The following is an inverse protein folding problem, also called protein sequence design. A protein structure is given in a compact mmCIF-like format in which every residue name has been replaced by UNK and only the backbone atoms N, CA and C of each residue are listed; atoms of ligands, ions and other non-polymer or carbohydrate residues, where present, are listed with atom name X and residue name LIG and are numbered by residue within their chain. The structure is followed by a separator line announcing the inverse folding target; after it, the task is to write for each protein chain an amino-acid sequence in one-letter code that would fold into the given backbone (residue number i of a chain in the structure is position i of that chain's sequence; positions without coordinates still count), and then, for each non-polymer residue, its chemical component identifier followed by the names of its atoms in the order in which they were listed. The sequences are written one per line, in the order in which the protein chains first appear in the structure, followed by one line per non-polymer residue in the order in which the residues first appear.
data_IF_167023305630
#
_entry.id   IF_167023305630
#
_cell.length_a   1.000
_cell.length_b   1.000
_cell.length_c   1.000
_cell.angle_alpha   90.00
_cell.angle_beta   90.00
_cell.angle_gamma   90.00
#
_symmetry.space_group_name_H-M   'P 1'
#
loop_
_entity.id
_entity.type
_entity.pdbx_description
1 polymer ?
#
# COMPACT_ATOMS: atom_id res chain seq x y z
N UNK A 1 7.11 -8.07 25.35
CA UNK A 1 6.04 -7.81 24.24
C UNK A 1 7.61 -8.34 23.26
N UNK A 2 7.00 -8.30 22.20
CA UNK A 2 7.43 -8.70 20.66
C UNK A 2 7.08 -7.78 19.55
N UNK A 3 8.01 -6.70 19.46
CA UNK A 3 7.93 -5.81 18.52
C UNK A 3 9.03 -5.58 17.14
N UNK A 4 9.07 -5.14 16.10
CA UNK A 4 9.93 -4.86 15.18
C UNK A 4 11.53 -5.47 15.65
N UNK A 5 12.21 -6.06 15.09
CA UNK A 5 13.58 -6.27 15.52
C UNK A 5 13.55 -7.67 16.62
N UNK A 6 12.07 -7.73 17.37
CA UNK A 6 12.19 -9.03 18.53
C UNK A 6 12.91 -10.16 18.03
N UNK A 7 13.58 -11.29 18.29
CA UNK A 7 13.32 -12.78 17.60
C UNK A 7 13.87 -13.34 19.13
N UNK A 8 13.84 -14.71 19.03
CA UNK A 8 13.45 -15.71 19.57
C UNK A 8 15.31 -16.39 20.20
N UNK A 9 15.29 -16.77 21.15
CA UNK A 9 16.53 -16.49 21.80
C UNK A 9 17.25 -17.80 21.27
N UNK A 10 16.70 -18.84 20.33
CA UNK A 10 17.26 -20.11 19.73
C UNK A 10 17.22 -19.73 18.34
N UNK A 11 17.60 -18.24 17.70
CA UNK A 11 17.50 -17.72 16.46
C UNK A 11 18.72 -17.61 16.07
N UNK A 12 19.40 -18.47 15.39
CA UNK A 12 20.88 -18.31 14.93
C UNK A 12 21.85 -16.87 14.52
N UNK A 13 22.74 -16.98 14.62
CA UNK A 13 23.51 -15.50 13.78
C UNK A 13 23.04 -15.53 12.22
N UNK A 14 23.58 -16.91 11.65
CA UNK A 14 23.01 -16.84 10.23
C UNK A 14 21.92 -16.49 9.79
N UNK A 15 20.79 -17.16 10.37
CA UNK A 15 19.18 -16.73 10.29
C UNK A 15 19.50 -14.92 10.52
N UNK A 16 19.56 -14.89 11.03
CA UNK A 16 19.65 -13.08 11.36
C UNK A 16 19.92 -12.53 10.00
N UNK A 17 21.34 -12.79 9.91
CA UNK A 17 22.30 -12.30 8.49
C UNK A 17 21.39 -12.28 7.18
N UNK A 18 20.67 -13.74 7.33
CA UNK A 18 19.74 -14.10 5.66
C UNK A 18 18.75 -13.31 5.83
N UNK A 19 17.95 -13.41 6.89
CA UNK A 19 16.47 -11.96 6.88
C UNK A 19 16.92 -10.70 6.54
N UNK A 20 18.40 -10.30 7.19
CA UNK A 20 18.91 -9.11 7.02
C UNK A 20 18.91 -8.93 4.98
N UNK A 21 19.43 -9.83 4.51
CA UNK A 21 19.85 -9.83 3.31
C UNK A 21 19.29 -10.01 2.74
N UNK A 22 17.74 -10.94 2.90
CA UNK A 22 16.62 -10.71 2.52
C UNK A 22 16.10 -9.36 2.62
N UNK A 23 15.65 -8.56 3.25
CA UNK A 23 15.47 -7.30 3.07
C UNK A 23 16.47 -6.26 2.32
N UNK A 24 17.62 -6.48 2.18
CA UNK A 24 18.47 -6.27 1.63
C UNK A 24 18.10 -5.77 0.15
N UNK A 25 18.11 -7.29 -0.41
CA UNK A 25 17.52 -7.75 -1.58
C UNK A 25 16.07 -7.43 -2.18
N UNK A 26 15.02 -7.28 -1.23
CA UNK A 26 13.94 -6.32 -1.35
C UNK A 26 13.50 -5.20 -1.42
N UNK A 27 14.29 -4.54 -0.35
CA UNK A 27 14.23 -3.22 -0.59
C UNK A 27 15.53 -2.62 -1.43
N UNK A 28 16.27 -3.17 -1.65
CA UNK A 28 17.55 -2.03 -2.43
C UNK A 28 18.82 -1.43 -1.77
N UNK A 29 17.98 -1.48 0.15
CA UNK A 29 18.58 -0.47 0.69
C UNK A 29 19.18 -1.79 1.80
N UNK A 30 20.72 -1.39 2.28
CA UNK A 30 21.12 -2.20 3.21
C UNK A 30 20.51 -1.28 4.44
N UNK A 31 20.11 -2.73 5.98
CA UNK A 31 19.47 -1.79 6.87
C UNK A 31 20.76 -0.77 7.81
N UNK A 32 21.93 -0.67 7.62
CA UNK A 32 22.82 0.04 8.10
C UNK A 32 22.72 1.32 7.28
N UNK A 33 22.08 1.94 6.08
CA UNK A 33 21.66 2.82 5.49
C UNK A 33 20.41 3.31 5.64
N UNK A 34 19.68 3.19 6.71
CA UNK A 34 18.28 3.08 6.95
C UNK A 34 18.41 4.17 7.93
N UNK A 35 17.53 5.26 7.97
CA UNK A 35 17.61 6.76 9.04
C UNK A 35 17.50 5.72 10.64
N UNK A 36 17.51 6.20 11.49
CA UNK A 36 17.69 5.64 12.95
C UNK A 36 16.25 6.35 13.43
N UNK A 37 15.42 5.28 13.79
CA UNK A 37 14.20 5.25 14.41
C UNK A 37 13.47 4.17 14.42
N UNK A 38 11.74 4.41 14.25
CA UNK A 38 10.62 3.39 14.77
C UNK A 38 10.48 2.12 13.93
N UNK A 39 10.88 2.81 12.62
CA UNK A 39 10.83 2.00 11.33
C UNK A 39 12.17 1.64 10.76
N UNK A 40 13.52 1.86 11.55
CA UNK A 40 14.41 0.82 11.42
C UNK A 40 14.79 -0.36 12.22
N UNK A 41 14.72 -1.58 11.88
CA UNK A 41 14.80 -2.93 12.60
C UNK A 41 16.16 -2.56 13.15
N UNK A 42 16.24 -3.12 14.43
CA UNK A 42 17.17 -3.47 15.61
C UNK A 42 17.34 -4.39 16.26
N UNK A 43 17.96 -5.69 15.75
CA UNK A 43 17.56 -6.93 16.20
C UNK A 43 18.02 -7.07 17.41
N UNK A 44 16.85 -7.72 18.50
CA UNK A 44 16.78 -7.43 19.98
C UNK A 44 16.65 -8.71 20.42
N UNK A 45 17.39 -9.43 21.44
CA UNK A 45 16.60 -11.42 21.99
C UNK A 45 15.56 -10.74 22.63
N UNK A 46 14.50 -11.52 22.31
CA UNK A 46 13.46 -11.74 23.16
C UNK A 46 13.56 -11.92 24.76
N UNK A 47 12.95 -10.89 25.32
CA UNK A 47 14.00 -11.44 26.71
C UNK A 47 12.90 -12.34 27.40
N UNK A 48 13.30 -13.70 27.85
CA UNK A 48 12.10 -14.64 28.81
C UNK A 48 11.37 -14.26 29.15
N UNK A 49 10.36 -14.49 28.84
CA UNK A 49 9.09 -13.50 29.76
C UNK A 49 8.19 -14.94 30.33
N UNK A 50 7.84 -14.62 31.49
CA UNK A 50 6.39 -15.77 31.97
C UNK A 50 6.35 -17.00 31.22
N UNK A 51 5.93 -18.32 31.48
CA UNK A 51 5.09 -19.28 30.91
C UNK A 51 4.29 -19.45 30.38
N UNK A 52 3.40 -17.90 29.93
CA UNK A 52 2.29 -18.02 29.48
C UNK A 52 2.57 -17.05 27.89
N UNK A 53 3.92 -16.61 27.75
CA UNK A 53 4.05 -15.40 27.04
C UNK A 53 4.65 -16.01 25.47
N UNK A 54 3.97 -15.97 24.59
CA UNK A 54 3.69 -16.69 23.28
C UNK A 54 5.44 -15.69 22.78
N UNK A 55 6.26 -17.03 21.99
CA UNK A 55 7.60 -16.30 21.55
C UNK A 55 6.99 -15.90 20.18
N UNK A 56 8.09 -15.61 19.22
CA UNK A 56 7.84 -14.95 17.67
C UNK A 56 7.85 -16.12 17.21
N UNK A 57 8.07 -17.19 16.63
CA UNK A 57 7.70 -18.32 15.87
C UNK A 57 6.39 -18.40 16.23
N UNK A 58 5.70 -18.83 17.88
CA UNK A 58 4.38 -18.83 18.33
C UNK A 58 3.51 -17.85 17.65
N UNK A 59 3.84 -16.66 17.58
CA UNK A 59 2.99 -15.91 16.98
C UNK A 59 2.98 -15.54 15.53
N UNK A 60 3.73 -16.03 14.79
CA UNK A 60 4.33 -16.61 13.28
C UNK A 60 3.33 -17.52 12.76
N UNK A 61 2.72 -18.55 13.40
CA UNK A 61 2.48 -19.71 13.30
C UNK A 61 1.61 -19.34 14.09
N UNK A 62 0.77 -18.54 14.66
CA UNK A 62 -0.66 -17.99 15.16
C UNK A 62 -1.45 -17.15 14.31
N UNK A 63 -0.51 -15.93 13.24
CA UNK A 63 -1.27 -15.17 12.68
C UNK A 63 -1.30 -16.20 11.52
N UNK A 64 -0.65 -17.15 10.87
CA UNK A 64 -0.60 -17.57 9.65
C UNK A 64 -1.82 -18.75 9.66
N UNK A 65 -1.74 -19.48 11.18
CA UNK A 65 -3.15 -20.50 11.10
C UNK A 65 -4.87 -19.28 11.03
N UNK A 66 -4.81 -18.17 11.77
CA UNK A 66 -5.58 -17.36 11.60
C UNK A 66 -6.09 -16.25 10.42
N UNK A 67 -5.60 -16.83 9.25
CA UNK A 67 -5.61 -16.08 7.77
C UNK A 67 -4.74 -14.82 7.48
N UNK A 68 -4.22 -13.97 8.72
CA UNK A 68 -3.48 -13.28 8.62
C UNK A 68 -1.60 -12.69 8.00
N UNK A 69 -1.46 -14.19 8.29
CA UNK A 69 0.03 -14.11 7.56
C UNK A 69 -0.04 -15.50 6.52
N UNK A 70 -0.45 -15.61 5.64
CA UNK A 70 -0.35 -16.23 4.57
C UNK A 70 0.55 -16.81 3.90
N UNK A 71 1.47 -18.07 3.96
CA UNK A 71 2.48 -17.93 3.75
C UNK A 71 4.05 -17.47 4.16
N UNK A 72 3.50 -16.66 5.57
CA UNK A 72 4.02 -16.58 6.66
C UNK A 72 5.18 -17.69 7.07
N UNK A 73 6.41 -17.37 7.44
CA UNK A 73 7.23 -18.23 8.15
C UNK A 73 7.89 -17.88 9.39
N UNK A 74 7.80 -19.05 10.25
CA UNK A 74 8.16 -19.67 11.62
C UNK A 74 9.13 -19.57 11.84
N UNK A 75 9.98 -18.11 11.74
CA UNK A 75 11.49 -18.46 11.74
C UNK A 75 12.23 -17.76 12.82
N UNK A 76 10.76 -17.08 13.88
CA UNK A 76 11.51 -16.16 15.11
C UNK A 76 11.94 -15.44 14.92
N UNK A 77 11.85 -14.26 14.03
CA UNK A 77 12.06 -13.10 14.10
C UNK A 77 11.25 -11.71 13.88
N UNK A 78 10.54 -11.14 14.11
CA UNK A 78 9.56 -10.25 13.90
C UNK A 78 10.27 -8.99 12.99
N UNK A 79 10.53 -9.71 12.08
CA UNK A 79 10.98 -8.62 10.83
C UNK A 79 9.72 -8.10 10.49
N UNK A 80 9.58 -6.97 9.26
CA UNK A 80 8.65 -6.09 8.81
C UNK A 80 7.46 -6.75 8.71
N UNK A 81 7.61 -8.14 7.75
CA UNK A 81 6.38 -8.76 7.47
C UNK A 81 5.52 -9.19 9.05
N UNK A 82 6.33 -9.84 9.43
CA UNK A 82 5.40 -10.12 11.03
C UNK A 82 5.25 -8.97 11.58
N UNK A 83 5.66 -8.25 11.84
CA UNK A 83 5.26 -6.34 12.27
C UNK A 83 3.55 -6.40 11.53
N UNK A 84 3.84 -6.06 10.64
CA UNK A 84 2.88 -5.81 9.39
C UNK A 84 1.65 -6.95 10.03
N UNK A 85 1.79 -8.48 9.90
CA UNK A 85 1.03 -9.40 10.07
C UNK A 85 0.40 -9.13 11.97
N UNK A 86 1.06 -8.47 12.41
CA UNK A 86 0.68 -8.04 13.63
C UNK A 86 -0.77 -6.97 13.41
N UNK A 87 -0.29 -5.88 13.14
CA UNK A 87 -0.78 -4.48 12.45
C UNK A 87 -2.45 -4.98 11.93
N UNK A 88 -1.94 -5.86 10.83
CA UNK A 88 -3.41 -6.57 9.96
C UNK A 88 -4.07 -7.10 10.94
N UNK A 89 -3.60 -7.96 11.81
CA UNK A 89 -4.80 -8.50 12.94
C UNK A 89 -5.07 -7.35 14.15
N UNK A 90 -4.69 -6.46 14.77
CA UNK A 90 -5.05 -5.36 15.31
C UNK A 90 -5.97 -4.66 14.75
N UNK A 91 -5.76 -4.52 13.67
CA UNK A 91 -6.55 -3.55 12.79
C UNK A 91 -8.17 -4.21 12.26
N UNK A 92 -7.75 -5.56 12.61
CA UNK A 92 -9.30 -6.08 12.06
C UNK A 92 -10.02 -6.19 13.50
N UNK A 93 -9.53 -6.80 14.56
CA UNK A 93 -9.63 -6.54 15.73
C UNK A 93 -10.77 -5.28 16.11
N UNK A 94 -9.69 -4.44 15.77
CA UNK A 94 -10.29 -2.81 15.98
C UNK A 94 -12.03 -2.44 15.05
N UNK A 95 -10.79 -2.88 13.22
CA UNK A 95 -12.18 -2.18 12.85
C UNK A 95 -13.65 -2.86 12.35
N UNK A 96 -13.08 -4.65 12.69
CA UNK A 96 -14.51 -5.45 12.35
C UNK A 96 -14.95 -5.64 13.68
N UNK A 97 -13.99 -6.35 14.27
CA UNK A 97 -14.88 -6.74 15.78
C UNK A 97 -15.00 -5.65 16.85
N UNK A 98 -15.17 -4.16 16.28
CA UNK A 98 -15.32 -3.24 17.29
C UNK A 98 -14.90 -3.25 18.36
N UNK A 99 -13.42 -3.58 18.67
CA UNK A 99 -12.89 -3.93 19.91
C UNK A 99 -12.05 -2.97 19.90
N UNK A 100 -11.40 -2.19 21.62
CA UNK A 100 -10.61 -0.95 21.63
C UNK A 100 -9.51 -1.52 21.63
N UNK A 101 -7.98 -0.61 21.02
CA UNK A 101 -6.92 -1.09 20.49
C UNK A 101 -6.25 -0.22 19.17
N UNK A 102 -5.15 0.00 19.18
CA UNK A 102 -4.46 0.24 18.14
C UNK A 102 -3.36 -0.23 17.47
N UNK A 103 -3.38 -0.24 15.97
CA UNK A 103 -2.82 -1.44 15.31
C UNK A 103 -1.34 -0.74 15.04
N UNK A 104 -0.24 -0.53 16.29
CA UNK A 104 0.54 -0.31 16.79
C UNK A 104 1.82 -1.50 16.08
N UNK A 105 1.50 -2.40 15.99
CA UNK A 105 2.75 -3.92 15.69
C UNK A 105 3.67 -3.94 16.64
N UNK A 106 3.18 -4.03 17.63
CA UNK A 106 3.43 -4.18 18.99
C UNK A 106 2.82 -5.30 20.16
N UNK A 107 2.93 -6.48 19.93
CA UNK A 107 2.40 -7.87 20.03
C UNK A 107 2.55 -7.68 21.84
N UNK A 108 1.86 -7.14 22.71
CA UNK A 108 1.69 -6.87 24.04
C UNK A 108 1.04 -8.11 24.84
N UNK A 109 -0.03 -7.83 25.65
CA UNK A 109 -0.57 -8.40 26.94
C UNK A 109 -2.07 -8.59 25.80
N UNK A 110 -2.51 -7.47 25.37
CA UNK A 110 -3.79 -6.91 24.96
C UNK A 110 -4.25 -7.81 23.48
N UNK A 111 -3.02 -7.88 22.75
CA UNK A 111 -2.99 -8.62 21.41
C UNK A 111 -2.94 -10.07 21.52
N UNK A 112 -2.23 -10.11 22.60
CA UNK A 112 -2.21 -11.95 22.93
C UNK A 112 -3.24 -12.40 23.23
N UNK A 113 -4.22 -11.51 24.06
CA UNK A 113 -5.51 -12.53 24.95
C UNK A 113 -6.45 -12.56 23.63
N UNK A 114 -6.03 -11.27 22.11
CA UNK A 114 -7.43 -11.47 21.19
C UNK A 114 -6.59 -12.91 19.98
N UNK A 115 -5.42 -12.92 19.89
CA UNK A 115 -5.51 -13.89 19.33
C UNK A 115 -5.57 -15.18 20.04
N UNK A 116 -4.94 -15.29 21.88
CA UNK A 116 -5.47 -16.94 21.97
C UNK A 116 -7.13 -17.21 21.71
N UNK A 117 -8.15 -15.78 22.35
CA UNK A 117 -8.94 -15.99 21.94
C UNK A 117 -9.41 -16.58 20.79
N UNK A 118 -8.81 -16.05 19.42
CA UNK A 118 -9.18 -16.43 18.44
C UNK A 118 -8.40 -18.13 17.90
N UNK A 119 -7.32 -18.27 18.71
CA UNK A 119 -7.15 -19.81 18.46
C UNK A 119 -7.90 -20.60 19.47
N UNK A 120 -8.51 -20.78 20.35
CA UNK A 120 -9.31 -21.35 21.48
C UNK A 120 -10.63 -21.02 20.80
N UNK A 121 -10.92 -20.32 19.97
CA UNK A 121 -12.34 -20.47 19.34
C UNK A 121 -12.11 -20.59 17.73
N UNK A 122 -10.97 -21.05 17.17
CA UNK A 122 -11.13 -21.87 16.00
C UNK A 122 -11.51 -20.43 15.18
N UNK A 123 -11.16 -19.48 15.44
CA UNK A 123 -12.12 -17.95 14.22
C UNK A 123 -10.96 -17.85 13.52
N UNK A 124 -12.07 -17.08 11.85
CA UNK A 124 -11.09 -17.05 11.01
C UNK A 124 -11.82 -15.72 10.56
N UNK A 125 -11.24 -15.14 9.60
CA UNK A 125 -11.21 -13.61 9.34
C UNK A 125 -12.74 -13.35 8.14
N UNK A 126 -13.65 -12.89 8.40
CA UNK A 126 -14.45 -12.73 7.49
C UNK A 126 -14.46 -12.81 5.75
N UNK A 127 -13.30 -12.36 5.31
CA UNK A 127 -12.83 -12.73 3.94
C UNK A 127 -12.14 -14.02 3.58
N UNK A 128 -12.23 -14.91 4.78
CA UNK A 128 -11.44 -16.19 4.26
C UNK A 128 -12.33 -16.86 2.89
N UNK A 129 -13.68 -17.09 3.03
CA UNK A 129 -14.41 -17.66 1.95
C UNK A 129 -14.25 -17.32 0.58
N UNK A 130 -13.99 -15.33 0.60
CA UNK A 130 -13.06 -14.53 -0.75
C UNK A 130 -11.66 -15.13 -1.10
N UNK A 131 -11.37 -15.00 0.01
CA UNK A 131 -9.81 -15.84 -0.83
C UNK A 131 -9.65 -17.17 -1.21
N UNK A 132 -10.38 -17.73 -0.88
CA UNK A 132 -10.65 -19.37 -0.51
C UNK A 132 -11.12 -19.76 -2.26
N UNK A 133 -12.01 -18.50 -2.37
CA UNK A 133 -12.39 -18.60 -3.94
C UNK A 133 -11.65 -18.04 -4.82
N UNK A 134 -11.13 -16.79 -4.60
CA UNK A 134 -10.25 -16.61 -5.40
C UNK A 134 -8.80 -17.62 -5.45
N UNK A 135 -8.39 -18.41 -4.90
CA UNK A 135 -7.37 -18.96 -5.05
C UNK A 135 -7.58 -20.54 -5.60
N UNK A 136 -8.71 -20.88 -6.21
CA UNK A 136 -9.43 -21.48 -6.97
C UNK A 136 -9.66 -21.09 -8.19
N UNK A 137 -9.10 -19.57 -8.39
CA UNK A 137 -9.40 -19.44 -9.79
C UNK A 137 -10.11 -18.89 -10.49
N UNK A 138 -11.35 -19.04 -9.10
CA UNK A 138 -12.90 -18.34 -9.82
C UNK A 138 -13.34 -17.19 -8.47
N UNK A 139 -13.05 -15.90 -8.88
CA UNK A 139 -13.59 -14.89 -7.79
C UNK A 139 -14.97 -14.78 -7.88
N UNK A 140 -15.15 -14.73 -6.45
CA UNK A 140 -16.64 -14.98 -6.47
C UNK A 140 -17.18 -12.97 -7.46
N UNK A 141 -18.53 -13.27 -7.96
CA UNK A 141 -19.19 -12.14 -8.47
C UNK A 141 -19.54 -11.03 -7.14
N UNK A 142 -19.15 -9.59 -8.32
CA UNK A 142 -18.76 -8.44 -6.89
C UNK A 142 -17.54 -7.56 -7.32
N UNK A 143 -17.21 -6.63 -6.27
CA UNK A 143 -16.71 -5.40 -6.60
C UNK A 143 -15.36 -5.89 -7.51
N UNK A 144 -14.89 -6.87 -6.70
CA UNK A 144 -13.16 -6.83 -7.11
C UNK A 144 -13.35 -7.76 -9.00
N UNK A 145 -14.25 -8.37 -9.09
CA UNK A 145 -14.16 -8.73 -10.25
C UNK A 145 -15.10 -7.68 -11.13
N UNK A 146 -15.60 -6.61 -10.95
CA UNK A 146 -16.19 -5.38 -11.71
C UNK A 146 -14.56 -4.78 -12.17
N UNK A 147 -13.78 -4.70 -10.98
CA UNK A 147 -12.37 -4.16 -11.01
C UNK A 147 -11.79 -4.35 -12.33
N UNK A 148 -11.78 -6.00 -12.52
CA UNK A 148 -11.18 -6.30 -13.35
C UNK A 148 -12.00 -6.32 -14.57
N UNK A 149 -12.80 -6.23 -14.52
CA UNK A 149 -13.83 -5.95 -16.10
C UNK A 149 -13.44 -4.77 -16.61
N UNK A 150 -13.26 -4.15 -15.80
CA UNK A 150 -13.03 -2.08 -15.82
C UNK A 150 -11.80 -2.26 -16.81
N UNK A 151 -10.75 -2.60 -15.35
CA UNK A 151 -9.28 -2.59 -16.38
C UNK A 151 -8.96 -3.17 -17.76
N UNK A 152 -9.80 -4.43 -17.64
CA UNK A 152 -9.82 -5.46 -19.12
C UNK A 152 -10.75 -4.46 -20.52
N UNK A 153 -11.30 -3.67 -20.10
CA UNK A 153 -12.52 -2.88 -20.95
C UNK A 153 -11.03 -1.64 -21.47
N UNK A 154 -10.89 -0.99 -20.47
CA UNK A 154 -9.80 0.11 -20.58
C UNK A 154 -8.65 -0.29 -21.22
N UNK A 155 -8.00 -1.33 -20.96
CA UNK A 155 -6.77 -1.90 -21.77
C UNK A 155 -7.57 -2.01 -23.26
N UNK A 156 -8.24 -2.72 -23.65
CA UNK A 156 -9.39 -2.74 -25.18
C UNK A 156 -9.41 -1.42 -25.29
N UNK A 157 -9.78 -0.34 -24.64
CA UNK A 157 -10.03 1.13 -25.45
C UNK A 157 -8.77 1.85 -25.79
N UNK A 158 -7.50 1.71 -25.31
CA UNK A 158 -6.29 2.21 -25.41
C UNK A 158 -5.38 1.53 -26.15
N UNK A 159 -5.71 0.18 -26.62
CA UNK A 159 -5.28 -0.69 -27.42
C UNK A 159 -5.79 -0.54 -28.64
N UNK A 160 -7.26 -0.04 -28.91
CA UNK A 160 -7.62 0.52 -30.08
C UNK A 160 -7.84 1.96 -30.79
N UNK A 161 -7.56 2.57 -29.92
CA UNK A 161 -7.31 3.72 -29.96
C UNK A 161 -6.25 5.05 -29.04
N UNK A 162 -5.35 4.50 -28.52
CA UNK A 162 -4.23 5.27 -27.56
C UNK A 162 -3.99 6.72 -27.69
N UNK A 163 -4.26 7.12 -26.95
CA UNK A 163 -4.01 8.50 -26.57
C UNK A 163 -2.68 8.92 -26.96
N UNK A 164 -2.52 10.40 -27.23
CA UNK A 164 -0.94 10.54 -27.28
C UNK A 164 0.03 10.46 -26.41
N UNK A 165 -0.35 10.63 -25.16
CA UNK A 165 0.77 10.10 -24.39
C UNK A 165 1.06 8.74 -24.27
N UNK A 166 0.09 7.93 -24.44
CA UNK A 166 0.41 6.33 -24.46
C UNK A 166 1.16 5.72 -26.09
N UNK A 167 0.92 6.93 -26.92
CA UNK A 167 1.49 6.88 -28.46
C UNK A 167 3.12 7.16 -28.03
N UNK A 168 3.09 7.70 -26.96
CA UNK A 168 4.97 7.91 -26.47
C UNK A 168 5.32 7.00 -25.96
N UNK A 169 4.66 6.67 -24.71
CA UNK A 169 4.76 5.28 -24.28
C UNK A 169 5.20 4.22 -24.87
N UNK A 170 4.46 3.70 -25.99
CA UNK A 170 4.72 2.64 -27.17
C UNK A 170 5.99 2.58 -28.15
N UNK A 171 6.31 3.94 -28.60
CA UNK A 171 6.82 4.96 -28.97
C UNK A 171 8.55 4.80 -28.15
N UNK A 172 8.63 4.90 -26.75
CA UNK A 172 10.03 5.01 -26.29
C UNK A 172 10.94 4.02 -26.74
N UNK A 173 12.30 4.36 -26.07
CA UNK A 173 13.51 3.15 -25.93
C UNK A 173 14.00 3.10 -24.44
N UNK A 174 13.33 4.31 -23.64
CA UNK A 174 13.86 4.26 -22.45
C UNK A 174 13.51 3.40 -21.34
N UNK A 175 14.29 2.90 -20.96
CA UNK A 175 14.38 1.74 -19.99
C UNK A 175 13.39 2.02 -18.57
N UNK A 176 12.50 1.68 -18.24
CA UNK A 176 11.79 1.91 -17.44
C UNK A 176 11.09 0.80 -16.56
N UNK A 177 9.88 0.92 -15.87
CA UNK A 177 9.42 0.28 -14.79
C UNK A 177 7.47 0.81 -15.76
N UNK A 178 7.79 1.37 -16.75
CA UNK A 178 6.17 1.50 -17.23
C UNK A 178 5.96 0.59 -18.36
N UNK A 179 4.70 -0.12 -18.27
CA UNK A 179 4.22 -1.13 -19.60
C UNK A 179 3.74 -0.38 -20.42
N UNK A 180 3.51 -0.77 -21.72
CA UNK A 180 3.16 -0.16 -22.42
C UNK A 180 1.84 -1.02 -22.69
N UNK A 181 0.96 -0.62 -23.48
CA UNK A 181 -0.88 -0.89 -23.36
C UNK A 181 -0.80 -2.52 -23.68
N UNK A 182 -0.28 -2.61 -24.00
CA UNK A 182 -0.07 -3.99 -24.72
C UNK A 182 0.66 -5.15 -23.58
N UNK A 183 1.32 -4.79 -23.05
CA UNK A 183 2.22 -5.18 -21.85
C UNK A 183 0.89 -5.54 -20.21
N UNK A 184 0.31 -4.72 -20.13
CA UNK A 184 -0.53 -4.35 -19.42
C UNK A 184 -1.29 -5.77 -18.87
N UNK A 185 -0.99 -6.07 -17.66
CA UNK A 185 -1.14 -7.47 -17.19
C UNK A 185 -2.69 -7.00 -15.97
N UNK A 186 -4.01 -7.73 -16.27
CA UNK A 186 -5.18 -7.42 -15.36
C UNK A 186 -6.02 -8.80 -15.14
N UNK A 187 -4.92 -9.80 -14.61
CA UNK A 187 -4.96 -10.88 -14.05
C UNK A 187 -5.20 -11.53 -12.79
N UNK A 188 -5.95 -12.31 -12.01
CA UNK A 188 -6.11 -12.62 -10.44
C UNK A 188 -5.36 -12.62 -10.01
N UNK A 189 -4.18 -13.07 -9.84
CA UNK A 189 -3.06 -13.36 -9.30
C UNK A 189 -2.06 -12.41 -9.19
N UNK A 190 -1.75 -11.36 -9.56
CA UNK A 190 -1.07 -10.09 -9.09
C UNK A 190 -1.96 -9.03 -8.00
N UNK A 191 -0.97 -8.53 -7.17
CA UNK A 191 -1.42 -7.44 -6.34
C UNK A 191 -1.68 -6.46 -7.59
N UNK A 192 -3.05 -5.41 -7.41
CA UNK A 192 -3.21 -4.11 -8.12
C UNK A 192 -3.19 -3.23 -6.53
N UNK A 193 -3.06 -2.38 -7.69
CA UNK A 193 -2.95 -0.82 -6.97
C UNK A 193 -4.00 0.35 -8.12
N UNK A 194 -4.76 0.73 -7.88
CA UNK A 194 -5.11 1.90 -9.10
C UNK A 194 -5.71 3.09 -9.00
N UNK A 195 -4.44 3.86 -9.09
CA UNK A 195 -4.96 5.48 -8.46
C UNK A 195 -6.08 6.07 -9.59
N UNK A 196 -7.02 6.16 -9.15
CA UNK A 196 -7.83 7.44 -10.09
C UNK A 196 -7.21 9.09 -10.19
N UNK A 197 -7.00 9.39 -10.54
CA UNK A 197 -6.37 10.77 -11.00
C UNK A 197 -7.82 11.99 -11.66
N UNK A 198 -8.26 12.66 -10.81
CA UNK A 198 -9.34 13.85 -11.13
C UNK A 198 -9.03 14.62 -12.07
N UNK A 199 -10.26 14.86 -13.31
CA UNK A 199 -9.80 15.96 -14.22
C UNK A 199 -10.06 17.55 -13.21
N UNK A 200 -10.37 17.36 -12.21
CA UNK A 200 -10.12 18.62 -11.45
C UNK A 200 -9.36 18.63 -10.28
N UNK A 201 -8.17 19.59 -10.68
CA UNK A 201 -6.90 19.51 -9.90
C UNK A 201 -7.14 20.54 -8.57
N UNK A 202 -7.57 19.87 -7.38
CA UNK A 202 -8.31 20.45 -6.38
C UNK A 202 -6.96 20.90 -5.37
N UNK A 203 -5.66 20.72 -5.38
CA UNK A 203 -4.67 20.63 -4.60
C UNK A 203 -5.20 19.56 -3.16
N UNK A 204 -5.63 19.19 -3.54
CA UNK A 204 -6.02 18.25 -2.27
C UNK A 204 -6.05 16.48 -1.98
N UNK A 205 -6.38 15.99 -0.77
CA UNK A 205 -6.34 14.58 -0.96
C UNK A 205 -7.41 13.75 -1.70
N UNK A 206 -8.42 14.40 -2.56
CA UNK A 206 -9.73 13.69 -3.31
C UNK A 206 -9.31 13.09 -4.04
N UNK A 207 -8.44 12.44 -4.73
CA UNK A 207 -7.81 10.72 -5.77
C UNK A 207 -8.10 9.86 -4.71
N UNK A 208 -8.51 8.50 -5.46
CA UNK A 208 -8.78 7.42 -4.41
C UNK A 208 -7.90 6.52 -5.44
N UNK A 209 -7.59 5.57 -4.18
CA UNK A 209 -6.75 4.49 -4.62
C UNK A 209 -7.50 3.75 -4.49
N UNK A 210 -7.47 2.75 -5.62
CA UNK A 210 -8.13 0.80 -4.95
C UNK A 210 -6.99 -0.30 -4.87
N UNK A 211 -6.82 -0.98 -3.47
CA UNK A 211 -6.14 -1.99 -3.68
C UNK A 211 -7.10 -3.56 -4.02
N UNK A 212 -7.04 -4.25 -5.25
CA UNK A 212 -7.53 -5.38 -5.72
C UNK A 212 -6.16 -6.51 -4.81
N UNK A 213 -6.97 -7.44 -3.97
CA UNK A 213 -5.77 -7.97 -3.07
C UNK A 213 -6.57 -9.41 -2.59
N UNK A 214 -6.47 -10.88 -3.22
CA UNK A 214 -7.42 -11.93 -3.16
C UNK A 214 -8.76 -11.69 -3.09
N UNK A 215 -9.47 -11.40 -3.95
CA UNK A 215 -10.71 -11.04 -3.97
C UNK A 215 -11.27 -10.11 -3.25
N UNK A 216 -10.08 -9.33 -2.73
CA UNK A 216 -10.87 -8.30 -1.76
C UNK A 216 -10.63 -7.12 -2.51
N UNK A 217 -11.32 -5.75 -1.83
CA UNK A 217 -11.15 -4.30 -2.54
C UNK A 217 -11.28 -3.69 -1.76
N UNK A 218 -10.21 -2.58 -1.17
CA UNK A 218 -10.01 -1.59 -0.23
C UNK A 218 -9.60 -0.58 -0.86
N UNK A 219 -10.08 1.02 -0.34
CA UNK A 219 -10.21 1.99 -0.91
C UNK A 219 -9.52 2.83 -0.31
N UNK A 220 -8.44 3.67 -0.73
CA UNK A 220 -7.88 4.53 0.20
C UNK A 220 -8.25 6.20 -0.52
N UNK A 221 -7.96 7.42 0.64
CA UNK A 221 -7.79 8.75 -0.09
C UNK A 221 -6.52 8.29 -0.43
N UNK A 222 -6.25 9.65 -1.28
CA UNK A 222 -4.86 10.10 -1.46
C UNK A 222 -4.81 11.60 -2.85
N UNK A 223 -3.47 11.42 -2.94
CA UNK A 223 -3.59 12.32 -4.91
C UNK A 223 -2.51 11.53 -5.25
N UNK A 224 -2.66 11.60 -6.82
CA UNK A 224 -2.21 11.36 -7.44
C UNK A 224 -1.20 12.41 -8.33
N UNK A 225 -1.97 13.59 -7.62
CA UNK A 225 -1.51 14.52 -8.86
C UNK A 225 0.44 15.28 -7.81
N UNK A 226 1.25 15.51 -9.23
CA UNK A 226 2.45 16.19 -7.88
C UNK A 226 2.65 17.36 -7.38
N UNK A 227 3.16 17.20 -6.40
CA UNK A 227 3.71 18.48 -5.36
C UNK A 227 4.58 19.30 -5.97
N UNK A 228 4.63 20.51 -5.27
CA UNK A 228 5.48 21.55 -6.07
C UNK A 228 6.91 21.59 -6.08
N UNK A 229 7.58 21.72 -7.19
CA UNK A 229 8.57 21.05 -7.88
C UNK A 229 9.54 22.17 -7.67
N UNK A 230 11.34 22.09 -7.42
CA UNK A 230 11.74 23.39 -8.18
C UNK A 230 12.83 22.84 -8.93
N UNK A 231 12.39 21.91 -9.78
CA UNK A 231 12.77 21.53 -11.24
C UNK A 231 12.58 22.79 -12.55
N UNK A 232 13.37 23.22 -13.00
CA UNK A 232 12.92 24.41 -14.14
C UNK A 232 12.55 23.90 -15.15
N UNK A 233 12.45 22.13 -15.26
CA UNK A 233 11.48 21.96 -16.37
C UNK A 233 10.32 21.33 -15.88
N UNK A 234 9.34 21.80 -14.45
CA UNK A 234 8.30 21.64 -14.38
C UNK A 234 8.59 20.46 -13.07
N UNK A 235 6.62 20.18 -12.94
CA UNK A 235 6.44 19.04 -11.90
C UNK A 235 6.67 17.73 -12.94
N UNK A 236 6.84 16.47 -12.57
CA UNK A 236 6.80 15.51 -13.35
C UNK A 236 5.74 14.45 -12.64
N UNK A 237 5.00 14.59 -14.11
CA UNK A 237 3.73 14.11 -13.89
C UNK A 237 3.84 12.32 -14.17
N UNK A 238 3.29 11.62 -13.62
CA UNK A 238 3.58 10.20 -13.39
C UNK A 238 2.12 9.93 -15.11
N UNK A 239 3.03 9.08 -15.77
CA UNK A 239 2.10 8.83 -17.27
C UNK A 239 0.90 7.92 -16.83
N UNK A 240 -0.19 7.74 -17.46
CA UNK A 240 -1.21 7.01 -17.14
C UNK A 240 -0.80 5.76 -17.44
N UNK A 241 -1.44 4.83 -16.79
CA UNK A 241 -0.89 2.94 -17.50
C UNK A 241 -0.30 2.30 -16.35
N UNK A 242 -0.35 1.47 -16.77
CA UNK A 242 0.28 0.62 -15.67
C UNK A 242 2.06 0.49 -14.98
N UNK A 243 1.89 0.72 -14.07
CA UNK A 243 3.58 0.05 -13.63
C UNK A 243 4.21 -0.51 -12.72
N UNK A 244 5.12 -1.01 -12.58
CA UNK A 244 5.91 -1.84 -11.93
C UNK A 244 6.36 -1.43 -10.51
N UNK A 245 6.03 -1.54 -9.32
CA UNK A 245 6.25 -1.41 -8.23
C UNK A 245 6.50 -2.13 -7.14
N UNK A 246 7.62 -2.02 -6.17
CA UNK A 246 7.62 -3.32 -4.91
C UNK A 246 8.14 -2.04 -3.55
N UNK A 247 7.99 -3.21 -2.69
CA UNK A 247 8.43 -2.77 -1.69
C UNK A 247 9.60 -2.40 -1.21
N UNK A 248 9.65 -0.80 -0.54
CA UNK A 248 11.35 -0.40 -0.64
C UNK A 248 11.16 1.26 0.43
N UNK A 249 12.22 1.86 0.39
CA UNK A 249 12.20 3.07 1.50
C UNK A 249 11.97 4.35 1.00
N UNK A 250 11.27 5.33 1.33
CA UNK A 250 10.62 6.29 0.92
C UNK A 250 11.85 7.18 1.27
N UNK A 251 12.73 8.19 1.39
CA UNK A 251 13.97 8.81 2.05
C UNK A 251 14.71 7.74 3.01
N UNK A 252 14.57 6.72 2.97
CA UNK A 252 15.02 5.70 3.64
C UNK A 252 14.86 5.25 5.42
N UNK A 253 13.19 6.32 5.36
CA UNK A 253 12.58 6.70 6.63
C UNK A 253 12.15 5.29 7.16
N UNK A 254 10.86 5.21 6.29
CA UNK A 254 9.83 4.16 6.26
C UNK A 254 9.42 3.55 4.52
N UNK A 255 9.41 2.30 4.78
CA UNK A 255 8.54 1.40 3.96
C UNK A 255 7.28 2.07 3.18
N UNK A 256 7.18 1.78 1.52
CA UNK A 256 6.68 2.43 0.62
C UNK A 256 6.31 1.78 -0.59
N UNK A 257 5.71 2.13 -1.61
CA UNK A 257 5.88 1.59 -3.00
C UNK A 257 6.74 2.39 -3.78
N UNK A 258 7.69 1.63 -4.13
CA UNK A 258 8.93 1.95 -5.30
C UNK A 258 8.93 1.97 -6.81
N UNK A 259 9.11 2.46 -7.88
CA UNK A 259 9.11 1.89 -8.75
C UNK A 259 10.22 0.65 -8.95
N UNK A 260 9.93 -0.36 -9.43
CA UNK A 260 10.91 -1.83 -10.02
C UNK A 260 12.28 -1.54 -10.11
N UNK A 261 12.71 -0.69 -10.65
CA UNK A 261 13.65 -0.88 -11.46
C UNK A 261 14.42 0.46 -12.14
N UNK A 262 14.55 1.06 -12.98
CA UNK A 262 14.77 2.10 -13.48
C UNK A 262 14.49 3.42 -13.45
N UNK A 263 12.87 3.39 -12.90
CA UNK A 263 11.69 4.26 -12.41
C UNK A 263 10.70 4.33 -13.77
N UNK A 264 9.43 5.12 -12.98
CA UNK A 264 8.40 4.95 -14.17
C UNK A 264 8.66 5.93 -14.99
N UNK A 265 7.80 6.42 -16.65
CA UNK A 265 8.20 7.27 -16.93
C UNK A 265 7.12 8.32 -16.74
N UNK A 266 7.68 9.68 -16.39
CA UNK A 266 6.81 10.81 -16.43
C UNK A 266 7.11 11.84 -17.65
N UNK A 267 6.13 13.02 -17.57
CA UNK A 267 5.92 13.91 -18.22
C UNK A 267 6.40 15.37 -17.38
N UNK A 268 7.04 16.61 -18.08
CA UNK A 268 7.29 17.46 -17.19
C UNK A 268 6.17 18.47 -17.65
N UNK A 269 5.10 18.98 -16.65
CA UNK A 269 4.72 20.42 -17.06
C UNK A 269 5.59 21.92 -16.64
N UNK A 270 5.46 22.39 -17.21
CA UNK A 270 6.15 23.63 -17.03
C UNK A 270 5.29 24.64 -16.56
N UNK A 271 3.68 24.69 -16.51
CA UNK A 271 2.84 25.61 -16.17
C UNK A 271 2.66 25.41 -14.82
N UNK A 272 2.98 24.37 -13.75
CA UNK A 272 2.70 23.38 -12.60
C UNK A 272 1.18 23.47 -12.40
N UNK A 273 -0.01 23.66 -13.16
CA UNK A 273 -1.34 23.37 -13.30
C UNK A 273 -1.94 21.96 -13.47
N UNK A 274 -2.13 22.13 -14.36
CA UNK A 274 -2.52 20.44 -15.05
C UNK A 274 -1.79 19.86 -16.33
N UNK A 275 -1.62 18.77 -16.40
CA UNK A 275 -0.78 18.31 -17.60
C UNK A 275 -1.46 18.56 -18.76
N UNK A 276 -1.06 19.14 -20.19
CA UNK A 276 -1.38 19.45 -21.45
C UNK A 276 -1.04 18.93 -22.17
N UNK A 277 -1.51 18.71 -23.68
CA UNK A 277 -1.28 17.98 -24.67
C UNK A 277 0.20 18.76 -25.22
N UNK A 278 0.32 20.26 -24.68
CA UNK A 278 1.82 21.00 -25.14
C UNK A 278 3.19 20.55 -24.35
N UNK A 279 2.79 19.73 -22.97
CA UNK A 279 3.36 19.48 -22.01
C UNK A 279 3.93 17.82 -22.46
N UNK A 280 3.17 17.35 -23.37
CA UNK A 280 3.84 16.38 -24.10
C UNK A 280 4.69 16.25 -25.09
N UNK A 281 5.10 17.41 -25.32
CA UNK A 281 5.89 18.13 -26.61
C UNK A 281 7.58 17.98 -25.89
N UNK A 282 7.32 17.88 -24.60
CA UNK A 282 8.49 17.95 -23.55
C UNK A 282 9.15 16.21 -22.97
N UNK A 283 8.54 15.27 -23.70
CA UNK A 283 9.00 13.65 -24.24
C UNK A 283 8.84 13.16 -23.01
N UNK A 284 9.20 11.97 -22.40
CA UNK A 284 9.52 11.27 -22.08
C UNK A 284 10.74 10.97 -21.00
N UNK A 285 10.50 11.25 -19.67
CA UNK A 285 12.01 10.59 -18.62
C UNK A 285 11.38 9.48 -17.77
N UNK A 286 12.59 8.54 -17.49
CA UNK A 286 12.58 7.83 -16.48
C UNK A 286 12.79 7.97 -15.34
N UNK A 287 12.06 8.30 -14.27
CA UNK A 287 12.14 8.51 -12.54
C UNK A 287 12.11 7.78 -11.76
N UNK A 288 12.90 7.13 -10.91
CA UNK A 288 12.98 6.46 -9.32
C UNK A 288 12.94 7.05 -8.63
N UNK A 289 12.36 8.22 -8.18
CA UNK A 289 12.05 8.59 -7.17
C UNK A 289 10.19 8.81 -6.99
N UNK A 290 9.37 8.58 -7.98
CA UNK A 290 8.13 8.55 -8.34
C UNK A 290 7.53 7.51 -7.25
N UNK A 291 7.37 7.47 -5.83
CA UNK A 291 6.76 6.87 -5.04
C UNK A 291 5.34 6.43 -4.87
N UNK A 292 4.88 5.66 -3.95
CA UNK A 292 3.74 5.66 -2.92
C UNK A 292 3.82 5.79 -1.90
N UNK A 293 3.53 6.79 -1.28
CA UNK A 293 3.81 7.17 0.34
C UNK A 293 2.95 7.43 1.28
N UNK A 294 3.00 7.68 2.43
CA UNK A 294 2.15 8.19 3.11
C UNK A 294 1.92 9.62 3.04
N UNK A 295 0.96 10.53 3.08
CA UNK A 295 0.48 12.01 2.69
C UNK A 295 0.61 12.66 4.40
N UNK A 296 0.53 11.92 5.23
CA UNK A 296 0.11 12.29 6.56
C UNK A 296 -1.12 12.46 7.00
N UNK A 297 -1.33 12.89 8.10
CA UNK A 297 -3.05 12.74 8.69
C UNK A 297 -4.20 12.93 7.15
N UNK A 298 -4.13 13.77 6.37
CA UNK A 298 -4.65 13.71 5.09
C UNK A 298 -6.20 14.88 5.52
N UNK A 299 -5.81 15.80 6.50
CA UNK A 299 -6.73 16.51 6.65
C UNK A 299 -6.74 17.94 5.68
N UNK A 300 -7.57 18.79 6.17
CA UNK A 300 -7.40 20.00 5.14
C UNK A 300 -6.45 21.11 4.91
N UNK A 301 -5.19 20.57 5.20
CA UNK A 301 -3.57 20.59 4.78
C UNK A 301 -3.81 20.30 3.29
N UNK A 302 -3.36 22.06 2.70
CA UNK A 302 -3.23 21.63 0.86
C UNK A 302 -2.29 20.81 0.69
N UNK A 303 -1.80 20.12 -0.82
CA UNK A 303 -1.06 19.27 -0.98
C UNK A 303 0.52 20.18 -1.42
N UNK A 304 0.71 21.60 -0.96
CA UNK A 304 1.76 22.21 -1.53
C UNK A 304 2.71 21.45 -1.26
N UNK A 305 3.34 20.72 -0.05
CA UNK A 305 4.61 19.97 0.92
C UNK A 305 4.98 18.66 0.23
N UNK A 306 4.89 17.97 -0.29
CA UNK A 306 5.07 16.82 -0.54
C UNK A 306 6.26 16.45 -2.16
N UNK A 307 6.93 15.59 -2.04
CA UNK A 307 7.27 15.00 -2.84
C UNK A 307 7.22 15.49 -4.35
N UNK A 308 7.91 15.89 -4.92
CA UNK A 308 7.52 16.05 -6.60
C UNK A 308 7.19 14.61 -7.31
N UNK A 309 5.92 14.68 -7.98
CA UNK A 309 5.34 13.44 -8.43
C UNK A 309 5.12 12.75 -7.89
N UNK A 310 5.56 12.12 -6.65
CA UNK A 310 5.37 11.36 -5.41
C UNK A 310 3.31 10.77 -5.57
N UNK A 311 2.97 9.87 -5.71
CA UNK A 311 1.87 9.65 -5.00
C UNK A 311 1.56 9.34 -3.46
N UNK A 312 0.63 9.97 -2.88
CA UNK A 312 0.56 9.73 -2.06
C UNK A 312 -1.06 9.08 -0.73
N UNK A 313 -1.26 8.54 0.00
CA UNK A 313 -2.21 8.23 0.50
C UNK A 313 -2.44 8.82 2.02
N UNK A 314 -3.56 8.94 2.57
CA UNK A 314 -3.79 9.64 3.31
C UNK A 314 -3.88 8.54 4.90
N UNK A 315 -3.36 8.91 5.95
CA UNK A 315 -3.74 8.16 6.84
C UNK A 315 -5.11 8.22 7.83
N UNK A 316 -5.61 9.16 7.66
CA UNK A 316 -7.01 9.07 8.27
C UNK A 316 -8.30 8.49 8.29
N UNK A 317 -8.00 7.37 6.89
CA UNK A 317 -9.12 6.99 6.60
C UNK A 317 -9.32 5.66 5.78
N UNK A 318 -10.11 4.93 5.46
CA UNK A 318 -9.74 3.88 4.24
C UNK A 318 -11.40 3.28 4.48
N UNK A 319 -11.85 2.40 3.41
CA UNK A 319 -12.72 2.13 2.95
C UNK A 319 -12.42 0.51 2.71
N UNK A 320 -13.23 -0.26 3.63
CA UNK A 320 -12.88 -1.89 3.99
C UNK A 320 -13.21 -2.47 3.11
N UNK A 321 -13.17 -3.92 3.28
CA UNK A 321 -13.78 -5.10 2.06
C UNK A 321 -15.11 -5.34 2.31
N UNK A 322 -15.56 -4.91 2.81
CA UNK A 322 -17.06 -4.54 3.03
C UNK A 322 -17.77 -3.47 2.87
N UNK A 323 -16.91 -1.98 1.76
CA UNK A 323 -17.62 -1.04 2.14
C UNK A 323 -17.66 -0.48 3.04
N UNK A 324 -17.18 -0.48 4.02
CA UNK A 324 -17.53 0.26 5.23
C UNK A 324 -16.44 1.25 5.30
N UNK A 325 -16.45 2.70 6.11
CA UNK A 325 -15.86 3.76 5.67
C UNK A 325 -15.20 3.60 7.13
N UNK A 326 -13.67 3.22 7.39
CA UNK A 326 -13.18 2.75 8.97
C UNK A 326 -12.28 4.26 8.64
N UNK A 327 -12.03 4.86 10.37
CA UNK A 327 -11.38 5.93 10.71
C UNK A 327 -10.14 5.78 11.75
N UNK A 328 -9.30 6.04 11.04
CA UNK A 328 -7.85 5.95 11.97
C UNK A 328 -7.36 7.22 12.49
N UNK A 329 -8.01 8.37 12.28
CA UNK A 329 -7.66 9.55 12.93
C UNK A 329 -7.26 9.99 13.99
N UNK A 330 -8.07 8.86 15.34
CA UNK A 330 -7.73 9.06 16.34
C UNK A 330 -6.11 8.03 16.77
N UNK A 331 -5.88 7.74 15.96
CA UNK A 331 -4.05 7.19 16.42
C UNK A 331 -3.09 7.75 14.96
N UNK A 332 -4.00 7.93 13.74
CA UNK A 332 -3.36 8.69 12.52
C UNK A 332 -2.50 9.95 12.85
N UNK A 333 -0.84 9.85 12.73
CA UNK A 333 0.32 10.87 13.00
C UNK A 333 -0.12 11.73 11.78
N UNK A 334 0.65 12.95 12.09
CA UNK A 334 0.16 14.26 11.08
C UNK A 334 1.60 14.45 10.57
N UNK A 335 2.84 13.43 10.53
CA UNK A 335 3.72 13.82 10.26
C UNK A 335 4.96 12.42 10.94
N UNK A 336 5.65 12.49 10.44
CA UNK A 336 7.12 11.33 11.06
C UNK A 336 7.72 11.44 12.30
N UNK A 337 7.79 12.68 12.10
CA UNK A 337 8.08 13.78 13.92
C UNK A 337 7.29 12.95 15.18
N UNK A 338 5.88 12.72 15.02
CA UNK A 338 4.71 12.27 16.11
C UNK A 338 4.71 10.82 16.19
N UNK A 339 5.22 10.20 14.47
CA UNK A 339 5.30 8.87 14.53
C UNK A 339 6.17 8.41 15.45
N UNK A 340 7.84 8.81 15.60
CA UNK A 340 8.95 8.71 15.80
C UNK A 340 8.71 9.10 17.84
N UNK A 341 8.10 10.24 18.19
CA UNK A 341 7.73 10.87 19.56
C UNK A 341 6.73 10.11 20.14
N UNK A 342 5.40 9.48 19.29
CA UNK A 342 4.54 9.10 20.12
C UNK A 342 3.82 7.89 20.08
N UNK A 343 4.09 6.75 20.78
CA UNK A 343 3.76 5.21 20.45
C UNK A 343 2.87 4.96 19.97
N UNK A 344 1.60 5.28 20.50
CA UNK A 344 0.38 5.55 20.10
C UNK A 344 -0.05 5.79 18.67
N UNK A 345 1.01 6.79 17.80
CA UNK A 345 0.32 7.15 16.65
C UNK A 345 1.01 6.46 15.27
N UNK A 346 0.43 6.11 14.82
CA UNK A 346 0.90 5.50 13.41
C UNK A 346 0.53 6.34 11.85
N UNK A 347 1.25 5.68 10.79
CA UNK A 347 0.29 6.21 9.82
C UNK A 347 -1.10 5.48 9.40
N UNK A 348 -1.58 5.14 9.96
CA UNK A 348 -3.21 5.30 9.72
C UNK A 348 -3.40 3.86 9.21
N UNK A 349 -4.70 4.58 7.84
CA UNK A 349 -4.77 4.03 6.71
C UNK A 349 -3.67 3.51 5.87
N UNK A 350 -2.73 4.66 5.70
CA UNK A 350 -1.21 4.10 5.19
C UNK A 350 -0.76 2.58 5.42
N UNK A 351 -0.68 2.60 6.54
CA UNK A 351 -0.28 0.94 7.45
C UNK A 351 -0.98 0.04 7.30
N UNK A 352 -2.52 0.25 7.01
CA UNK A 352 -3.30 -0.97 6.69
C UNK A 352 -2.77 -0.95 5.12
N UNK A 353 -2.56 -0.12 4.07
CA UNK A 353 -2.15 -0.58 2.67
C UNK A 353 -1.11 -1.13 2.64
N UNK A 354 -0.44 -0.92 3.29
CA UNK A 354 1.37 -1.51 3.30
C UNK A 354 0.83 -2.93 4.31
N UNK A 355 0.22 -2.95 5.62
CA UNK A 355 0.21 -4.43 5.80
C UNK A 355 -0.67 -5.64 5.62
N UNK A 356 -1.77 -5.14 4.32
CA UNK A 356 -2.30 -5.81 3.58
C UNK A 356 -1.65 -6.30 2.63
N UNK A 357 -0.26 -5.44 1.88
CA UNK A 357 0.32 -5.96 0.69
C UNK A 357 1.74 -6.93 1.19
N UNK A 358 1.99 -6.65 2.24
CA UNK A 358 3.38 -7.40 2.95
C UNK A 358 3.02 -8.40 3.48
N UNK A 359 1.73 -8.57 4.22
CA UNK A 359 1.51 -9.66 5.15
C UNK A 359 0.25 -10.32 4.87
N UNK A 360 -0.65 -9.78 3.98
CA UNK A 360 -1.76 -10.17 3.36
C UNK A 360 -1.71 -10.84 1.76
N UNK A 361 -0.55 -10.12 1.32
CA UNK A 361 0.15 -10.52 -0.10
C UNK A 361 1.26 -11.49 0.09
N UNK A 362 1.65 -11.69 1.37
CA UNK A 362 3.26 -12.60 1.29
C UNK A 362 3.21 -13.51 0.66
N UNK A 363 2.15 -14.75 0.48
CA UNK A 363 2.72 -15.82 -0.48
C UNK A 363 2.67 -14.96 -2.12
N UNK A 364 2.14 -13.97 -2.34
CA UNK A 364 2.58 -13.65 -3.76
C UNK A 364 3.39 -13.11 -4.51
N UNK A 365 3.91 -12.50 -5.51
CA UNK A 365 5.17 -12.14 -5.89
C UNK A 365 5.10 -10.34 -5.40
N UNK A 366 6.75 -10.25 -5.15
CA UNK A 366 6.68 -9.44 -4.49
C UNK A 366 6.30 -7.68 -4.97
N UNK A 367 5.70 -8.06 -6.69
CA UNK A 367 5.82 -6.57 -7.32
C UNK A 367 3.87 -6.83 -7.26
N UNK A 368 3.51 -5.23 -6.91
CA UNK A 368 2.33 -4.60 -7.34
C UNK A 368 2.29 -3.65 -8.64
N UNK A 369 1.39 -4.31 -9.17
CA UNK A 369 1.00 -3.38 -10.94
C UNK A 369 0.20 -2.29 -10.29
N UNK A 370 1.09 -1.09 -10.37
CA UNK A 370 0.13 0.28 -10.26
C UNK A 370 -0.39 0.61 -11.42
N UNK A 371 -1.97 0.90 -11.30
CA UNK A 371 -2.45 1.52 -12.53
C UNK A 371 -2.73 2.76 -12.07
N UNK A 372 -2.48 3.66 -13.31
CA UNK A 372 -2.91 5.16 -13.12
C UNK A 372 -4.04 5.68 -13.92
N UNK A 373 -5.46 5.26 -13.62
CA UNK A 373 -6.53 6.11 -14.52
C UNK A 373 -6.57 7.34 -14.76
N UNK A 374 -7.19 7.70 -15.83
CA UNK A 374 -8.10 9.64 -15.15
C UNK A 374 -9.97 9.12 -14.82
N UNK A 375 -10.19 10.02 -14.45
CA UNK A 375 -11.72 10.36 -14.15
C UNK A 375 -12.65 9.15 -15.05
N UNK A 376 -12.44 10.19 -16.14
CA UNK A 376 -12.87 9.52 -17.25
C UNK A 376 -12.72 7.57 -18.04
N UNK A 377 -12.13 7.36 -18.04
CA UNK A 377 -11.94 5.93 -18.06
C UNK A 377 -12.95 4.86 -17.28
N UNK A 378 -13.64 6.02 -15.76
CA UNK A 378 -14.45 5.12 -15.28
C UNK A 378 -16.16 5.19 -15.58
N UNK A 379 -16.26 5.78 -17.33
CA UNK A 379 -17.41 5.99 -17.75
C UNK A 379 -17.17 4.43 -18.51
N UNK A 380 -16.74 3.43 -18.23
CA UNK A 380 -16.47 2.13 -19.23
C UNK A 380 -16.99 1.14 -17.60
N UNK A 381 -17.73 1.86 -16.63
CA UNK A 381 -17.81 0.73 -15.28
C UNK A 381 -18.75 2.04 -14.79
N UNK A 382 -20.23 2.54 -14.94
CA UNK A 382 -21.21 3.51 -14.42
C UNK A 382 -21.34 3.18 -13.36
N UNK A 383 -21.12 1.90 -12.50
CA UNK A 383 -21.72 1.23 -11.34
C UNK A 383 -20.51 1.75 -10.15
N UNK A 384 -19.45 1.33 -10.81
CA UNK A 384 -18.23 1.63 -9.90
C UNK A 384 -17.60 3.62 -9.89
N UNK A 385 -17.88 4.00 -11.20
CA UNK A 385 -17.83 5.60 -11.00
C UNK A 385 -18.81 5.93 -10.19
N UNK A 386 -20.26 5.36 -10.13
CA UNK A 386 -21.06 5.99 -8.86
C UNK A 386 -20.72 5.69 -7.70
N UNK A 387 -20.31 4.36 -7.32
CA UNK A 387 -19.61 3.77 -5.97
C UNK A 387 -18.51 4.65 -5.26
N UNK A 388 -17.82 4.96 -6.46
CA UNK A 388 -16.58 6.05 -5.68
C UNK A 388 -17.02 7.54 -5.35
N UNK A 389 -17.95 8.00 -6.51
CA UNK A 389 -18.45 9.07 -5.94
C UNK A 389 -19.38 9.26 -4.39
N UNK A 390 -19.91 7.85 -4.18
CA UNK A 390 -20.30 8.23 -2.95
C UNK A 390 -19.38 7.98 -1.60
N UNK A 391 -18.39 6.99 -1.87
CA UNK A 391 -17.45 6.80 -1.14
C UNK A 391 -16.71 8.57 -0.75
N UNK A 392 -16.16 9.09 -1.86
CA UNK A 392 -15.87 10.26 -1.57
C UNK A 392 -16.59 11.45 -0.89
N UNK A 393 -18.05 11.07 -1.47
CA UNK A 393 -18.92 11.93 -0.23
C UNK A 393 -18.89 11.72 1.13
N UNK A 394 -18.84 10.61 1.24
CA UNK A 394 -18.45 9.77 2.71
C UNK A 394 -17.58 10.20 3.70
N UNK A 395 -16.39 10.26 2.92
CA UNK A 395 -14.87 10.65 3.70
C UNK A 395 -15.27 11.98 3.54
N UNK A 396 -15.06 13.10 2.60
CA UNK A 396 -15.68 13.99 2.71
C UNK A 396 -16.51 15.07 4.22
N UNK A 397 -17.50 13.78 4.34
CA UNK A 397 -18.65 14.21 5.46
C UNK A 397 -17.60 13.63 6.65
N UNK A 398 -17.08 12.99 6.89
CA UNK A 398 -16.52 12.40 8.31
C UNK A 398 -15.05 13.11 8.25
N UNK A 399 -14.72 13.90 7.51
CA UNK A 399 -13.45 14.80 7.51
C UNK A 399 -13.63 16.09 7.71
N UNK A 400 -14.40 16.59 7.04
CA UNK A 400 -15.15 17.77 6.76
C UNK A 400 -15.86 18.57 8.20
#
# INVERSE_FOLDING_TARGET
MIMLGSFDTNTTAAARAAYLEQVRTLTRVAIGDVVAGVDRIELTPLAPAGSTSMSVAQVQGALTRAGFFPGGVADGICGYRTQSAIRLFQEYVRAIERQDGVPDGRFGPGTQRHLQRWLDGGLQPDWTDAVAAWRSGTPAPGEYADWLVLLNAVKRHFSASPNRMLQLVAATTIRSDTRAVAEWDFGHAPMHLVGIRRAEKGNKFDDIFVLLIKGLVFKFQGSTEPGASTNPAGRPFLVQGQHDYHFGWHQRKYLALRPQGAGVLVVRSRNNDVLDDADLANGLEANATINIHWGGKGLKADVKSWSEGCQVINGSVYVGHRGELLNCGAFAAVNNGEVASTPSRTRGAFNVLVDLVTALGSDLPPTVLYTLLVESDLDLAPALKQGLAEVRSQVISALG
#
